data_IF_822853918917
#
_entry.id   IF_822853918917
#
_cell.length_a   1.000
_cell.length_b   1.000
_cell.length_c   1.000
_cell.angle_alpha   90.00
_cell.angle_beta   90.00
_cell.angle_gamma   90.00
#
_symmetry.space_group_name_H-M   'P 1'
#
loop_
_entity.id
_entity.type
_entity.pdbx_description
1 polymer ?
#
# COMPACT_ATOMS: atom_id res chain seq x y z
N UNK A 1 9.49 4.47 6.62
CA UNK A 1 8.01 4.17 5.14
C UNK A 1 7.24 3.92 7.25
N UNK A 2 6.07 4.20 7.86
CA UNK A 2 5.94 3.61 9.22
C UNK A 2 3.90 3.66 8.59
N UNK A 3 3.78 2.77 9.04
CA UNK A 3 1.96 2.32 9.35
C UNK A 3 1.89 2.40 10.88
N UNK A 4 0.64 3.05 11.04
CA UNK A 4 -0.03 3.12 11.86
C UNK A 4 -1.75 3.84 11.44
N UNK A 5 -2.49 3.38 10.71
CA UNK A 5 -4.01 3.95 10.50
C UNK A 5 -3.77 4.08 9.25
N UNK A 6 -4.52 2.98 8.45
CA UNK A 6 -5.19 3.14 7.40
C UNK A 6 -4.49 3.80 6.12
N UNK A 7 -3.17 3.72 5.76
CA UNK A 7 -2.78 3.68 4.53
C UNK A 7 -1.15 4.07 4.71
N UNK A 8 -0.50 4.15 3.93
CA UNK A 8 0.65 4.12 3.59
C UNK A 8 1.36 5.62 3.24
N UNK A 9 2.25 5.70 4.18
CA UNK A 9 2.54 7.18 3.86
C UNK A 9 4.20 6.55 2.98
N UNK A 10 4.00 7.67 1.94
CA UNK A 10 5.96 7.27 1.10
C UNK A 10 6.00 8.85 1.62
N UNK A 11 7.80 8.75 1.93
CA UNK A 11 8.09 9.75 1.76
C UNK A 11 9.33 9.99 0.78
N UNK A 12 9.72 11.25 0.19
CA UNK A 12 10.03 11.33 -0.79
C UNK A 12 11.88 11.87 -0.58
N UNK A 13 11.94 12.33 0.73
CA UNK A 13 12.99 13.24 1.41
C UNK A 13 12.43 14.89 2.00
N UNK A 14 11.66 15.36 1.25
CA UNK A 14 10.84 16.35 1.36
C UNK A 14 9.44 16.80 1.64
N UNK A 15 8.70 15.74 1.27
CA UNK A 15 7.23 15.36 1.58
C UNK A 15 6.68 14.47 1.75
N UNK A 16 5.90 13.84 2.68
CA UNK A 16 5.30 12.82 2.99
C UNK A 16 4.02 12.90 2.66
N UNK A 17 3.84 11.71 1.48
CA UNK A 17 2.63 11.89 0.88
C UNK A 17 1.70 10.42 1.61
N UNK A 18 0.53 10.64 1.48
CA UNK A 18 -0.28 9.84 1.99
C UNK A 18 -1.37 8.95 1.03
N UNK A 19 -1.29 7.56 0.44
CA UNK A 19 -1.32 7.05 -0.39
C UNK A 19 -2.54 5.91 0.31
N UNK A 20 -3.96 6.04 0.37
CA UNK A 20 -4.97 5.42 1.45
C UNK A 20 -4.96 4.19 0.26
N UNK A 21 -5.40 2.85 0.90
CA UNK A 21 -5.24 1.41 0.57
C UNK A 21 -6.65 1.65 1.09
N UNK A 22 -7.96 1.17 -0.26
CA UNK A 22 -9.13 0.75 0.00
C UNK A 22 -9.47 -0.83 -0.88
N UNK A 23 -10.37 -1.42 -0.24
CA UNK A 23 -11.28 -2.09 -0.69
C UNK A 23 -12.41 -2.31 -1.20
N UNK A 24 -12.62 -1.70 -2.45
CA UNK A 24 -13.76 -0.85 -2.89
C UNK A 24 -14.48 0.03 -2.34
N UNK A 25 -14.97 0.75 -1.23
CA UNK A 25 -15.17 2.20 -0.36
C UNK A 25 -14.47 1.74 0.88
N UNK A 26 -14.05 1.31 1.27
CA UNK A 26 -13.73 0.58 2.86
C UNK A 26 -12.27 1.19 2.81
N UNK A 27 -11.61 1.82 3.71
CA UNK A 27 -9.85 2.04 4.20
C UNK A 27 -9.72 0.35 4.78
N UNK A 28 -8.83 0.02 4.11
CA UNK A 28 -7.88 -1.48 4.63
C UNK A 28 -6.92 -0.85 5.12
N UNK A 29 -6.91 -2.35 6.55
CA UNK A 29 -5.60 -1.94 7.35
C UNK A 29 -4.67 -2.96 6.68
N UNK A 30 -3.51 -2.11 6.89
CA UNK A 30 -2.44 -2.66 6.16
C UNK A 30 -1.54 -3.44 7.89
N UNK A 31 -0.93 -4.81 7.20
CA UNK A 31 -0.28 -5.36 8.09
C UNK A 31 1.39 -5.37 7.66
N UNK A 32 1.70 -5.25 6.12
CA UNK A 32 2.69 -6.27 5.78
C UNK A 32 2.83 -4.54 4.47
N UNK A 33 4.12 -4.48 4.41
CA UNK A 33 4.52 -3.59 3.33
C UNK A 33 6.15 -3.95 2.63
N UNK A 34 6.46 -4.80 1.42
CA UNK A 34 7.44 -5.21 1.07
C UNK A 34 7.57 -4.70 -0.31
N UNK A 35 8.77 -4.66 -1.04
CA UNK A 35 9.34 -4.37 -1.95
C UNK A 35 10.02 -5.36 -2.46
N UNK A 36 9.75 -5.30 -3.78
CA UNK A 36 9.68 -7.15 -4.48
C UNK A 36 11.66 -6.73 -5.03
N UNK A 37 11.85 -7.76 -6.05
CA UNK A 37 13.38 -7.22 -7.08
C UNK A 37 13.29 -7.05 -7.76
N UNK A 38 11.90 -6.64 -7.89
CA UNK A 38 12.02 -6.08 -9.73
C UNK A 38 11.87 -4.50 -9.10
N UNK A 39 11.20 -4.34 -8.23
CA UNK A 39 11.49 -2.78 -7.41
C UNK A 39 10.02 -2.63 -7.27
N UNK A 40 9.19 -3.25 -6.81
CA UNK A 40 7.20 -3.04 -6.97
C UNK A 40 7.33 -3.54 -5.79
N UNK A 41 6.29 -2.27 -5.14
CA UNK A 41 5.72 -2.53 -4.21
C UNK A 41 4.60 -3.28 -3.67
N UNK A 42 4.44 -3.74 -2.68
CA UNK A 42 3.06 -4.66 -2.32
C UNK A 42 3.07 -4.35 -0.89
N UNK A 43 1.57 -4.44 -0.58
CA UNK A 43 0.78 -5.19 0.61
C UNK A 43 0.18 -5.89 0.77
N UNK A 44 0.32 -6.27 1.71
CA UNK A 44 -0.03 -7.53 2.60
C UNK A 44 -1.83 -7.27 3.32
N UNK A 45 -2.54 -7.27 3.61
CA UNK A 45 -3.52 -7.43 4.07
C UNK A 45 -4.17 -8.57 4.76
N UNK A 46 -4.90 -8.41 6.17
CA UNK A 46 -5.35 -9.79 6.79
C UNK A 46 -6.75 -10.50 5.94
N UNK A 47 -7.59 -9.59 5.33
CA UNK A 47 -8.67 -10.03 4.68
C UNK A 47 -8.80 -9.46 3.44
N UNK A 48 -8.29 -8.17 2.73
CA UNK A 48 -8.60 -7.63 1.47
C UNK A 48 -7.52 -8.53 0.54
N UNK A 49 -6.58 -9.62 0.91
CA UNK A 49 -5.66 -9.78 0.13
C UNK A 49 -4.40 -8.70 -0.26
N UNK A 50 -4.07 -9.43 -1.64
CA UNK A 50 -2.73 -8.45 -1.79
C UNK A 50 -3.19 -7.20 -2.58
N UNK A 51 -1.62 -5.90 -2.58
CA UNK A 51 -2.19 -5.18 -3.38
C UNK A 51 -1.05 -4.53 -3.73
N UNK A 52 -0.80 -3.91 -5.38
CA UNK A 52 0.44 -3.78 -5.80
C UNK A 52 0.66 -2.01 -5.83
N UNK A 53 1.64 -1.59 -5.92
CA UNK A 53 2.15 -0.15 -6.07
C UNK A 53 1.82 -0.34 -8.08
N UNK A 54 1.29 0.19 -8.65
CA UNK A 54 1.40 0.35 -10.46
C UNK A 54 2.10 2.12 -10.69
N UNK A 55 2.67 2.80 -9.86
CA UNK A 55 3.42 4.36 -10.13
C UNK A 55 2.21 5.61 -9.66
N UNK A 56 0.72 5.39 -9.26
CA UNK A 56 0.33 6.07 -9.17
C UNK A 56 -0.67 5.68 -7.50
N UNK A 57 -1.18 4.69 -7.57
CA UNK A 57 -1.85 3.86 -7.00
C UNK A 57 -1.80 2.64 -6.03
N UNK A 58 -2.42 2.08 -5.14
CA UNK A 58 -1.89 0.52 -4.65
C UNK A 58 -3.38 0.45 -5.36
N UNK A 59 -3.23 -1.10 -5.84
CA UNK A 59 -4.54 -1.59 -6.43
C UNK A 59 -4.69 -3.05 -6.24
N UNK A 60 -5.79 -3.67 -5.83
CA UNK A 60 -5.50 -4.94 -5.35
C UNK A 60 -5.14 -6.05 -6.65
N UNK A 61 -4.10 -6.92 -6.21
CA UNK A 61 -3.78 -7.72 -7.17
C UNK A 61 -4.77 -9.01 -7.39
N UNK A 62 -4.85 -9.23 -8.78
CA UNK A 62 -5.51 -10.18 -9.32
C UNK A 62 -4.79 -11.28 -9.84
N UNK A 63 -3.89 -12.63 -9.87
CA UNK A 63 -3.44 -13.26 -10.43
C UNK A 63 -3.94 -13.65 -12.27
#
# INVERSE_FOLDING_TARGET
MATYGAGVWRHDGEKATRYPVKDGEKETTLFAVYKDNRGDLWLGTHEAGAYKFNGKAFEKWHP
#
